data_IF_929286743419
#
_entry.id   IF_929286743419
#
_cell.length_a   1.000
_cell.length_b   1.000
_cell.length_c   1.000
_cell.angle_alpha   90.00
_cell.angle_beta   90.00
_cell.angle_gamma   90.00
#
_symmetry.space_group_name_H-M   'P 1'
#
loop_
_entity.id
_entity.type
_entity.pdbx_description
1 polymer ?
#
# COMPACT_ATOMS: atom_id res chain seq x y z
N UNK A 1 0.54 -8.84 -14.28
CA UNK A 1 1.49 -8.31 -13.03
C UNK A 1 2.27 -7.41 -14.13
N UNK A 2 2.86 -7.56 -14.83
CA UNK A 2 2.99 -6.18 -15.69
C UNK A 2 3.29 -4.62 -15.94
N UNK A 3 1.60 -4.60 -16.20
CA UNK A 3 1.13 -3.22 -16.31
C UNK A 3 1.16 -2.64 -15.04
N UNK A 4 0.79 -3.83 -13.76
CA UNK A 4 0.44 -3.03 -12.61
C UNK A 4 2.06 -2.63 -12.24
N UNK A 5 3.12 -3.27 -12.30
CA UNK A 5 4.62 -3.04 -12.33
C UNK A 5 5.27 -1.70 -12.70
N UNK A 6 5.07 -1.46 -13.90
CA UNK A 6 5.00 -0.06 -14.77
C UNK A 6 4.02 0.63 -14.19
N UNK A 7 2.68 1.01 -14.02
CA UNK A 7 1.80 1.86 -13.55
C UNK A 7 2.83 2.02 -12.46
N UNK A 8 2.69 1.41 -11.37
CA UNK A 8 2.93 1.60 -9.75
C UNK A 8 4.43 1.86 -9.65
N UNK A 9 5.39 1.53 -10.42
CA UNK A 9 6.93 1.91 -10.22
C UNK A 9 6.82 3.78 -11.04
N UNK A 10 6.17 4.36 -11.43
CA UNK A 10 7.01 5.29 -11.81
C UNK A 10 6.13 6.26 -10.59
N UNK A 11 4.84 5.64 -9.79
CA UNK A 11 4.32 6.21 -8.78
C UNK A 11 5.54 6.23 -7.70
N UNK A 12 5.91 5.15 -7.87
CA UNK A 12 7.44 5.34 -6.22
C UNK A 12 8.08 5.92 -6.48
N UNK A 13 9.12 6.29 -7.71
CA UNK A 13 9.70 7.12 -7.96
C UNK A 13 9.48 8.50 -7.69
N UNK A 14 7.99 9.12 -7.90
CA UNK A 14 7.98 10.59 -7.51
C UNK A 14 8.05 10.79 -6.18
N UNK A 15 6.82 9.53 -5.44
CA UNK A 15 7.21 9.43 -3.80
C UNK A 15 8.24 9.54 -3.27
N UNK A 16 9.38 8.47 -3.94
CA UNK A 16 10.37 8.49 -3.08
C UNK A 16 11.57 10.13 -3.21
N UNK A 17 10.78 10.88 -4.19
CA UNK A 17 11.89 11.74 -4.66
C UNK A 17 11.04 13.40 -3.62
N UNK A 18 10.05 12.71 -3.29
CA UNK A 18 9.94 13.88 -2.36
C UNK A 18 9.81 14.17 -0.60
N UNK A 19 10.60 15.10 -0.40
CA UNK A 19 11.06 15.45 1.24
C UNK A 19 9.79 15.13 2.15
N UNK A 20 8.69 15.99 1.03
CA UNK A 20 7.22 15.99 2.37
C UNK A 20 6.29 15.19 1.41
N UNK A 21 5.00 14.61 1.81
CA UNK A 21 4.05 13.93 0.81
C UNK A 21 3.00 14.84 1.35
N UNK A 22 2.11 15.00 0.11
CA UNK A 22 0.92 15.93 0.23
C UNK A 22 -0.02 14.47 0.73
N UNK A 23 -0.97 15.51 2.12
CA UNK A 23 -1.54 14.29 2.67
C UNK A 23 -3.05 13.48 1.49
N UNK A 24 -3.26 14.39 1.25
CA UNK A 24 -4.43 14.13 0.30
C UNK A 24 -4.03 13.19 -0.63
N UNK A 25 -2.86 13.21 -1.78
CA UNK A 25 -2.50 12.76 -2.50
C UNK A 25 -2.22 10.97 -1.98
N UNK A 26 -0.97 10.91 -1.13
CA UNK A 26 -0.95 9.50 -0.38
C UNK A 26 -1.90 8.48 0.12
N UNK A 27 -2.99 9.11 0.34
CA UNK A 27 -4.31 8.89 0.62
C UNK A 27 -4.94 8.06 -0.81
N UNK A 28 -4.95 8.72 -1.53
CA UNK A 28 -5.47 9.18 -3.08
C UNK A 28 -5.02 7.46 -3.56
N UNK A 29 -3.03 7.22 -3.60
CA UNK A 29 -2.08 6.50 -3.98
C UNK A 29 -2.47 5.21 -3.15
N UNK A 30 -2.47 5.25 -1.80
CA UNK A 30 -2.89 4.85 -0.82
C UNK A 30 -4.04 3.64 -1.51
N UNK A 31 -5.36 3.89 -1.43
CA UNK A 31 -6.75 3.57 -2.28
C UNK A 31 -6.43 2.84 -3.13
N UNK A 32 -5.63 3.43 -4.47
CA UNK A 32 -5.55 3.16 -5.92
C UNK A 32 -4.41 1.79 -5.89
N UNK A 33 -3.51 2.00 -4.87
CA UNK A 33 -2.46 0.40 -5.26
C UNK A 33 -3.27 -0.59 -4.31
N UNK A 34 -3.62 -0.50 -3.36
CA UNK A 34 -4.43 -1.43 -2.50
C UNK A 34 -5.76 -2.37 -3.54
N UNK A 35 -6.31 -1.25 -4.23
CA UNK A 35 -7.59 -1.68 -5.31
C UNK A 35 -6.78 -2.20 -6.95
N UNK A 36 -5.93 -1.76 -6.89
CA UNK A 36 -4.87 -2.41 -8.26
C UNK A 36 -4.26 -3.85 -8.05
N UNK A 37 -3.38 -3.60 -6.85
CA UNK A 37 -3.37 -4.91 -6.10
C UNK A 37 -4.34 -5.87 -5.44
N UNK A 38 -4.98 -5.78 -5.61
CA UNK A 38 -6.09 -7.22 -4.77
C UNK A 38 -6.40 -7.52 -6.52
N UNK A 39 -6.91 -6.70 -7.17
CA UNK A 39 -7.81 -7.19 -8.29
C UNK A 39 -6.45 -7.90 -9.61
N UNK A 40 -5.52 -7.76 -9.04
CA UNK A 40 -4.36 -8.67 -9.75
C UNK A 40 -4.38 -9.89 -8.90
N UNK A 41 -4.59 -10.17 -7.59
CA UNK A 41 -4.26 -10.80 -6.52
C UNK A 41 -5.55 -11.92 -7.08
N UNK A 42 -6.91 -11.23 -7.27
CA UNK A 42 -8.20 -12.07 -7.56
C UNK A 42 -7.69 -13.25 -8.25
N UNK A 43 -7.23 -12.79 -9.97
CA UNK A 43 -6.72 -13.50 -11.30
C UNK A 43 -5.29 -14.27 -10.85
N UNK A 44 -4.85 -14.22 -9.62
CA UNK A 44 -3.37 -15.17 -9.33
C UNK A 44 -4.03 -16.56 -9.10
N UNK A 45 -3.45 -17.60 -9.96
CA UNK A 45 -3.95 -18.99 -9.71
C UNK A 45 -3.67 -19.63 -8.15
N UNK A 46 -2.32 -18.68 -7.47
CA UNK A 46 -1.76 -19.14 -6.36
C UNK A 46 -1.44 -21.06 -6.23
N UNK A 47 -0.54 -20.90 -7.32
CA UNK A 47 0.17 -21.87 -7.54
C UNK A 47 1.48 -22.15 -6.80
N UNK A 48 1.67 -23.48 -6.13
CA UNK A 48 3.18 -22.86 -5.28
C UNK A 48 4.21 -22.90 -5.80
N UNK A 49 4.85 -22.25 -4.91
CA UNK A 49 5.98 -21.37 -5.23
C UNK A 49 7.15 -22.85 -6.39
N UNK A 50 6.89 -23.79 -5.86
CA UNK A 50 7.86 -25.04 -6.80
C UNK A 50 7.56 -24.89 -8.22
N UNK A 51 6.08 -24.73 -8.78
CA UNK A 51 5.57 -24.68 -10.06
C UNK A 51 5.46 -23.69 -10.52
N UNK A 52 6.00 -22.47 -10.03
CA UNK A 52 6.40 -20.95 -10.45
C UNK A 52 7.71 -20.92 -11.68
N UNK A 53 7.50 -19.95 -12.72
CA UNK A 53 8.36 -19.85 -13.37
C UNK A 53 9.83 -18.87 -12.59
N UNK A 54 11.27 -19.11 -12.24
CA UNK A 54 11.84 -18.04 -12.42
C UNK A 54 11.91 -16.49 -12.25
N UNK A 55 10.87 -16.55 -12.97
CA UNK A 55 10.61 -14.82 -13.15
C UNK A 55 9.45 -14.48 -12.63
N UNK A 56 8.69 -15.36 -11.91
CA UNK A 56 7.35 -15.09 -11.32
C UNK A 56 6.73 -13.35 -11.07
N UNK A 57 6.21 -12.42 -11.67
CA UNK A 57 6.20 -11.65 -11.59
C UNK A 57 5.56 -10.84 -10.25
N UNK A 58 4.70 -11.94 -9.82
CA UNK A 58 4.40 -11.28 -8.39
C UNK A 58 4.87 -11.54 -6.80
N UNK A 59 6.20 -11.62 -6.87
CA UNK A 59 6.88 -11.42 -6.08
C UNK A 59 7.41 -9.80 -5.93
N UNK A 60 7.81 -8.97 -7.34
CA UNK A 60 8.08 -8.43 -7.74
C UNK A 60 7.09 -6.90 -7.48
N UNK A 61 5.43 -7.28 -7.96
CA UNK A 61 4.32 -6.75 -7.69
C UNK A 61 4.21 -6.64 -5.62
N UNK A 62 4.75 -7.83 -5.29
CA UNK A 62 4.11 -7.55 -3.91
C UNK A 62 5.14 -6.80 -3.42
N UNK A 63 6.58 -7.14 -3.36
CA UNK A 63 7.24 -6.29 -3.10
C UNK A 63 7.43 -4.17 -2.90
N UNK A 64 6.83 -4.46 -4.65
CA UNK A 64 6.93 -2.93 -4.88
C UNK A 64 5.38 -2.13 -4.51
N UNK A 65 4.08 -2.99 -4.20
CA UNK A 65 3.15 -2.56 -3.25
C UNK A 65 3.20 -2.52 -1.67
N UNK A 66 4.21 -3.32 -1.27
CA UNK A 66 4.87 -2.89 0.20
C UNK A 66 5.64 -2.27 0.20
N UNK A 67 6.49 -1.61 -0.24
CA UNK A 67 7.76 -0.03 -0.06
C UNK A 67 6.42 0.52 -0.52
N UNK A 68 5.59 0.79 -1.66
CA UNK A 68 5.09 1.96 -1.62
C UNK A 68 4.21 2.16 -0.56
N UNK A 69 3.45 0.79 -0.05
CA UNK A 69 2.05 1.39 0.83
C UNK A 69 3.11 1.78 1.89
N UNK A 70 4.26 1.59 2.51
CA UNK A 70 4.64 1.93 4.00
C UNK A 70 5.11 3.55 3.50
N UNK A 71 5.35 4.10 2.78
CA UNK A 71 6.18 5.54 2.27
C UNK A 71 4.78 6.47 2.46
N UNK A 72 3.43 5.97 1.55
CA UNK A 72 2.42 6.54 1.48
C UNK A 72 1.05 6.30 2.83
N UNK A 73 1.51 5.38 4.08
CA UNK A 73 0.71 5.16 4.73
C UNK A 73 0.46 5.83 5.86
N UNK A 74 1.65 6.78 6.11
CA UNK A 74 1.71 7.71 7.32
C UNK A 74 0.69 8.68 6.82
N UNK A 75 1.39 10.11 6.02
CA UNK A 75 0.55 10.78 5.44
C UNK A 75 -1.24 10.50 5.48
N UNK A 76 -1.04 9.27 4.50
CA UNK A 76 -2.74 9.06 4.19
C UNK A 76 -3.32 8.62 5.37
N UNK A 77 -3.00 8.57 6.28
CA UNK A 77 -4.02 7.68 7.45
C UNK A 77 -4.35 8.81 8.51
N UNK A 78 -3.06 10.20 8.26
CA UNK A 78 -3.32 11.35 9.27
C UNK A 78 -4.11 11.81 8.65
N UNK A 79 -4.63 12.34 6.94
CA UNK A 79 -5.64 13.21 6.35
C UNK A 79 -6.98 12.17 6.23
N UNK A 80 -6.89 10.88 6.39
CA UNK A 80 -8.01 10.01 6.76
C UNK A 80 -8.65 10.15 8.39
N UNK A 81 -8.03 10.10 9.34
CA UNK A 81 -8.25 10.31 10.76
C UNK A 81 -8.67 11.80 10.79
N UNK A 82 -8.29 12.66 10.16
CA UNK A 82 -8.70 14.12 10.07
C UNK A 82 -10.17 14.12 9.21
N UNK A 83 -10.13 13.96 8.49
CA UNK A 83 -11.69 13.90 7.45
C UNK A 83 -13.00 12.72 7.83
N UNK A 84 -12.27 11.56 8.14
CA UNK A 84 -13.17 10.46 8.47
C UNK A 84 -14.59 10.54 9.73
N UNK A 85 -15.14 10.28 9.34
CA UNK A 85 -16.34 10.44 10.41
C UNK A 85 -17.70 9.31 10.33
N UNK A 86 -18.19 8.62 11.28
CA UNK A 86 -18.51 7.29 12.01
C UNK A 86 -19.71 8.22 12.07
N UNK A 87 -21.10 7.60 12.48
CA UNK A 87 -22.33 7.80 12.78
C UNK A 87 -22.26 8.57 14.58
N UNK A 88 -21.46 8.17 14.62
CA UNK A 88 -20.80 8.43 16.47
C UNK A 88 -19.67 9.65 16.48
N UNK A 89 -19.72 10.15 15.47
CA UNK A 89 -18.65 11.37 15.05
C UNK A 89 -16.87 11.02 14.65
N UNK A 90 -15.74 10.68 15.52
CA UNK A 90 -14.19 10.57 15.09
C UNK A 90 -13.92 8.97 14.53
N UNK A 91 -13.44 9.06 13.93
CA UNK A 91 -13.06 7.57 13.63
C UNK A 91 -12.29 6.96 15.23
N UNK A 92 -12.88 5.62 15.58
CA UNK A 92 -12.35 4.37 16.76
C UNK A 92 -10.73 4.75 16.13
N UNK A 93 -9.70 4.26 16.91
CA UNK A 93 -8.61 3.75 17.06
C UNK A 93 -8.08 2.67 16.47
N UNK A 94 -7.50 2.63 15.50
CA UNK A 94 -6.34 1.59 14.47
C UNK A 94 -6.69 0.58 14.87
N UNK A 95 -7.68 -0.42 14.21
CA UNK A 95 -7.79 -2.15 14.35
C UNK A 95 -5.89 -2.56 14.41
N UNK A 96 -5.71 -3.34 15.72
CA UNK A 96 -4.33 -3.75 15.34
C UNK A 96 -3.74 -4.69 14.57
N UNK A 97 -4.57 -5.09 13.57
CA UNK A 97 -4.04 -5.95 12.47
C UNK A 97 -3.91 -4.57 11.15
N UNK A 98 -3.99 -3.85 11.13
CA UNK A 98 -3.77 -2.88 10.15
C UNK A 98 -2.10 -2.76 9.96
N UNK A 99 -1.60 -2.66 11.65
CA UNK A 99 0.02 -2.75 11.52
C UNK A 99 0.94 -4.37 10.87
N UNK A 100 0.11 -5.28 10.96
CA UNK A 100 0.32 -6.33 10.28
C UNK A 100 -0.11 -6.59 8.71
N UNK A 101 0.02 -5.57 7.84
CA UNK A 101 -0.39 -5.47 6.48
C UNK A 101 0.95 -5.54 5.77
N UNK A 102 1.11 -6.08 4.78
CA UNK A 102 2.67 -6.40 4.11
C UNK A 102 3.36 -7.32 4.67
N UNK A 103 3.23 -7.42 6.19
CA UNK A 103 4.28 -8.44 7.09
C UNK A 103 4.75 -7.80 8.01
N UNK A 104 3.84 -6.52 8.30
CA UNK A 104 4.56 -5.85 9.36
C UNK A 104 5.17 -4.00 8.68
N UNK A 105 4.34 -3.42 9.44
CA UNK A 105 4.36 -1.95 9.03
C UNK A 105 5.88 -1.36 9.73
N UNK A 106 7.01 -0.60 9.07
CA UNK A 106 7.37 0.09 10.01
C UNK A 106 7.36 1.20 10.03
N UNK A 107 6.61 1.56 11.38
CA UNK A 107 5.93 2.68 12.40
C UNK A 107 7.28 3.15 12.83
N UNK A 108 7.84 4.23 12.52
CA UNK A 108 8.30 5.50 12.92
C UNK A 108 7.83 5.52 14.50
N UNK A 109 8.61 5.11 15.37
CA UNK A 109 8.17 5.53 17.12
C UNK A 109 8.40 7.33 17.05
N UNK A 110 6.82 7.66 16.70
CA UNK A 110 6.62 9.04 17.13
C UNK A 110 7.19 9.31 18.59
N UNK A 111 8.31 10.07 18.69
CA UNK A 111 8.59 9.60 20.08
C UNK A 111 8.31 11.74 21.01
#
# INVERSE_FOLDING_TARGET
YEKFIADFREFFHLVEQEDELDPVQAFQLRILLIHQFRRILLKDPNLPFELLPSNWLSLNARNLSSNLYQTVVAAGDEFFMEIARTSEGSMPPVHPQFYKRFGGLRLEAVS
#
